data_IF_282372121691
#
_entry.id   IF_282372121691
#
_cell.length_a   1.000
_cell.length_b   1.000
_cell.length_c   1.000
_cell.angle_alpha   90.00
_cell.angle_beta   90.00
_cell.angle_gamma   90.00
#
_symmetry.space_group_name_H-M   'P 1'
#
loop_
_entity.id
_entity.type
_entity.pdbx_description
1 polymer ?
#
# COMPACT_ATOMS: atom_id res chain seq x y z
N UNK A 1 -35.50 0.91 -47.68
CA UNK A 1 -34.56 2.07 -47.24
C UNK A 1 -33.40 1.45 -46.21
N UNK A 2 -32.13 1.41 -46.65
CA UNK A 2 -31.41 0.97 -45.46
C UNK A 2 -31.06 1.91 -44.83
N UNK A 3 -31.16 1.69 -43.57
CA UNK A 3 -30.67 2.29 -42.22
C UNK A 3 -29.48 2.61 -41.89
N UNK A 4 -28.86 3.60 -42.15
CA UNK A 4 -27.46 3.71 -41.88
C UNK A 4 -27.07 4.09 -40.55
N UNK A 5 -26.35 3.30 -40.21
CA UNK A 5 -26.23 3.22 -38.55
C UNK A 5 -24.42 3.62 -38.12
N UNK A 6 -24.71 4.85 -37.79
CA UNK A 6 -23.65 5.97 -37.61
C UNK A 6 -22.61 5.14 -36.32
N UNK A 7 -22.76 4.29 -36.52
CA UNK A 7 -21.20 3.65 -35.22
C UNK A 7 -19.99 3.24 -35.95
N UNK A 8 -20.25 3.23 -37.63
CA UNK A 8 -19.14 3.33 -37.93
C UNK A 8 -17.64 4.36 -38.12
N UNK A 9 -17.94 5.20 -37.54
CA UNK A 9 -17.06 6.37 -37.34
C UNK A 9 -16.33 7.16 -36.15
N UNK A 10 -16.70 6.01 -35.18
CA UNK A 10 -15.98 7.16 -33.74
C UNK A 10 -14.82 5.20 -33.30
N UNK A 11 -13.81 4.47 -33.61
CA UNK A 11 -13.40 3.78 -32.86
C UNK A 11 -12.66 4.49 -31.46
N UNK A 12 -13.45 5.23 -31.20
CA UNK A 12 -12.74 4.93 -29.40
C UNK A 12 -13.01 4.43 -28.49
N UNK A 13 -12.54 3.13 -28.04
CA UNK A 13 -12.19 2.28 -26.86
C UNK A 13 -13.17 3.55 -25.90
N UNK A 14 -14.16 2.55 -25.02
CA UNK A 14 -14.79 3.47 -24.10
C UNK A 14 -13.86 3.99 -22.85
N UNK A 15 -13.90 5.04 -22.61
CA UNK A 15 -12.71 5.47 -21.58
C UNK A 15 -13.41 4.59 -20.39
N UNK A 16 -13.00 3.54 -19.92
CA UNK A 16 -13.00 2.40 -18.65
C UNK A 16 -12.40 3.27 -17.82
N UNK A 17 -12.92 3.73 -16.47
CA UNK A 17 -12.55 4.42 -15.57
C UNK A 17 -11.79 3.14 -15.01
N UNK A 18 -10.61 3.39 -14.48
CA UNK A 18 -9.39 2.29 -13.58
C UNK A 18 -10.31 1.85 -12.46
N UNK A 19 -10.63 1.08 -12.30
CA UNK A 19 -10.94 0.33 -10.93
C UNK A 19 -10.37 1.10 -9.94
N UNK A 20 -11.23 1.70 -8.58
CA UNK A 20 -10.69 2.20 -7.48
C UNK A 20 -11.16 1.40 -6.48
N UNK A 21 -11.71 -0.07 -6.39
CA UNK A 21 -11.92 -1.07 -5.32
C UNK A 21 -10.16 -1.40 -4.70
N UNK A 22 -9.75 -1.31 -5.52
CA UNK A 22 -8.20 -1.90 -5.04
C UNK A 22 -7.50 -1.18 -4.20
N UNK A 23 -7.48 0.21 -4.50
CA UNK A 23 -7.53 1.55 -3.23
C UNK A 23 -8.40 1.57 -2.29
N UNK A 24 -9.80 1.31 -2.37
CA UNK A 24 -10.58 1.30 -1.46
C UNK A 24 -10.17 0.22 -0.57
N UNK A 25 -9.88 -1.31 -0.82
CA UNK A 25 -9.60 -2.05 -0.01
C UNK A 25 -8.28 -1.83 0.64
N UNK A 26 -7.04 -1.44 0.13
CA UNK A 26 -5.60 -1.16 -0.12
C UNK A 26 -6.14 -0.13 1.62
N UNK A 27 -7.08 0.80 1.50
CA UNK A 27 -7.03 1.93 2.76
C UNK A 27 -8.00 1.22 3.51
N UNK A 28 -8.63 0.63 3.29
CA UNK A 28 -9.67 -0.32 4.33
C UNK A 28 -8.87 -1.16 5.45
N UNK A 29 -8.22 -2.27 4.48
CA UNK A 29 -7.45 -3.13 5.33
C UNK A 29 -6.15 -2.70 5.91
N UNK A 30 -5.37 -1.16 6.25
CA UNK A 30 -4.28 -0.71 6.55
C UNK A 30 -4.85 0.19 7.47
N UNK A 31 -6.29 0.63 7.33
CA UNK A 31 -6.93 1.61 8.47
C UNK A 31 -7.63 0.29 9.62
N UNK A 32 -8.01 -0.77 9.09
CA UNK A 32 -8.07 -1.70 10.18
C UNK A 32 -7.04 -2.24 10.84
N UNK A 33 -6.33 -2.43 10.38
CA UNK A 33 -5.17 -2.98 11.24
C UNK A 33 -4.53 -1.62 12.01
N UNK A 34 -4.51 -0.20 11.61
CA UNK A 34 -4.48 1.09 12.25
C UNK A 34 -4.93 0.84 13.58
N UNK A 35 -6.07 0.90 13.62
CA UNK A 35 -7.04 0.51 14.51
C UNK A 35 -6.85 0.11 15.60
N UNK A 36 -6.61 -1.10 15.28
CA UNK A 36 -6.00 -2.33 15.97
C UNK A 36 -4.96 -2.69 16.91
N UNK A 37 -4.36 -2.07 16.11
CA UNK A 37 -2.45 -1.32 16.30
C UNK A 37 -3.20 -0.52 17.95
N UNK A 38 -3.39 0.46 17.21
CA UNK A 38 -3.90 1.59 18.53
C UNK A 38 -5.14 0.69 19.87
N UNK A 39 -5.72 0.00 19.65
CA UNK A 39 -6.53 -0.92 20.64
C UNK A 39 -5.18 -1.81 21.30
N UNK A 40 -4.06 -1.98 20.25
CA UNK A 40 -3.61 -3.52 21.13
C UNK A 40 -2.46 -2.78 22.02
N UNK A 41 -2.15 -1.21 22.04
CA UNK A 41 -1.24 -0.88 22.48
C UNK A 41 -2.04 0.19 24.11
N UNK A 42 -2.88 0.42 23.30
CA UNK A 42 -3.22 1.44 24.48
C UNK A 42 -4.54 0.93 25.07
N UNK A 43 -5.07 -0.26 24.87
CA UNK A 43 -6.34 -1.00 26.08
C UNK A 43 -7.02 -0.17 26.39
N UNK A 44 -7.56 1.34 25.85
CA UNK A 44 -8.17 2.05 25.91
C UNK A 44 -9.52 1.77 24.71
N UNK A 45 -10.89 2.02 25.12
CA UNK A 45 -12.00 2.02 24.56
C UNK A 45 -12.29 3.22 23.47
N UNK A 46 -13.08 3.06 22.21
CA UNK A 46 -13.24 3.79 20.93
C UNK A 46 -12.65 4.91 21.51
N UNK A 47 -11.78 5.29 20.71
CA UNK A 47 -10.98 7.37 20.62
C UNK A 47 -11.14 7.75 20.17
N UNK A 48 -10.67 9.37 19.52
CA UNK A 48 -10.41 10.16 18.84
C UNK A 48 -8.91 9.44 18.22
N UNK A 49 -8.44 8.74 19.18
CA UNK A 49 -6.98 8.74 18.94
C UNK A 49 -6.97 7.04 18.26
N UNK A 50 -7.79 6.23 18.32
CA UNK A 50 -8.38 4.96 17.36
C UNK A 50 -8.09 5.49 15.75
N UNK A 51 -9.01 6.67 16.14
CA UNK A 51 -9.56 7.22 14.29
C UNK A 51 -8.09 7.96 13.90
N UNK A 52 -7.33 8.41 14.17
CA UNK A 52 -6.21 9.06 14.06
C UNK A 52 -5.31 8.21 13.50
N UNK A 53 -5.27 7.04 14.15
CA UNK A 53 -4.26 5.65 13.77
C UNK A 53 -4.88 5.00 12.47
N UNK A 54 -6.26 5.15 12.55
CA UNK A 54 -6.90 3.94 11.31
C UNK A 54 -6.98 5.20 9.90
N UNK A 55 -6.40 6.68 10.18
CA UNK A 55 -6.31 7.26 8.79
C UNK A 55 -4.88 7.58 9.14
N UNK A 56 -3.88 7.41 9.50
CA UNK A 56 -2.61 7.84 9.86
C UNK A 56 -1.60 6.99 9.01
N UNK A 57 -2.38 5.26 9.04
CA UNK A 57 -1.26 4.25 8.64
C UNK A 57 -1.96 4.30 6.76
N UNK A 58 -2.61 4.32 6.41
CA UNK A 58 -3.14 4.51 4.59
C UNK A 58 -2.61 5.66 4.55
N UNK A 59 -2.68 6.92 5.20
CA UNK A 59 -2.46 7.82 4.35
C UNK A 59 -0.56 7.99 4.74
N UNK A 60 -0.04 7.70 5.50
CA UNK A 60 1.69 7.18 5.36
C UNK A 60 1.65 6.21 4.61
N UNK A 61 1.04 4.94 3.79
CA UNK A 61 1.54 4.18 3.27
C UNK A 61 1.29 4.99 2.01
N UNK A 62 0.00 5.61 1.39
CA UNK A 62 -0.08 6.37 0.24
C UNK A 62 0.85 7.20 -0.22
N UNK A 63 1.43 8.31 0.93
CA UNK A 63 2.74 9.11 0.90
C UNK A 63 4.04 8.63 0.90
N UNK A 64 4.33 7.45 1.46
CA UNK A 64 5.54 6.76 1.24
C UNK A 64 5.79 6.61 -0.60
N UNK A 65 4.32 5.68 -0.72
CA UNK A 65 4.58 5.56 -2.24
C UNK A 65 4.61 6.51 -3.27
N UNK A 66 3.56 7.65 -3.36
CA UNK A 66 4.03 9.36 -3.80
C UNK A 66 5.39 9.58 -3.60
N UNK A 67 6.31 9.51 -2.77
CA UNK A 67 7.55 10.07 -2.93
C UNK A 67 8.32 8.80 -3.40
N UNK A 68 7.88 7.81 -3.27
CA UNK A 68 9.08 6.71 -4.00
C UNK A 68 9.07 6.73 -5.59
N UNK A 69 7.75 6.74 -5.91
CA UNK A 69 7.18 6.77 -7.34
C UNK A 69 7.88 7.59 -8.57
N UNK A 70 8.30 8.70 -7.80
CA UNK A 70 9.01 9.73 -8.57
C UNK A 70 10.55 9.24 -8.89
N UNK A 71 11.11 8.66 -7.65
CA UNK A 71 12.28 8.58 -7.71
C UNK A 71 12.55 7.64 -8.27
N UNK A 72 11.85 6.23 -8.71
CA UNK A 72 12.16 4.96 -9.13
C UNK A 72 11.48 5.24 -10.76
N UNK A 73 11.15 6.32 -11.04
CA UNK A 73 10.58 6.56 -12.26
C UNK A 73 11.88 7.38 -13.52
N UNK A 74 11.98 8.36 -12.54
CA UNK A 74 13.34 9.41 -12.84
C UNK A 74 14.70 8.55 -13.57
N UNK A 75 14.89 7.38 -12.30
CA UNK A 75 16.31 6.84 -12.20
C UNK A 75 16.67 5.76 -12.66
N UNK A 76 14.97 5.20 -13.05
CA UNK A 76 15.44 3.41 -13.33
C UNK A 76 14.16 3.55 -14.49
N UNK A 77 12.83 4.06 -14.34
CA UNK A 77 12.21 3.45 -15.39
C UNK A 77 11.93 4.42 -16.53
N UNK A 78 12.48 5.74 -16.66
CA UNK A 78 13.00 6.00 -17.99
C UNK A 78 13.95 5.42 -19.04
N UNK A 79 14.86 4.50 -18.10
CA UNK A 79 15.74 3.26 -18.83
C UNK A 79 14.82 1.90 -20.24
N UNK A 80 13.48 2.04 -19.72
CA UNK A 80 12.99 1.10 -20.20
C UNK A 80 11.80 1.60 -21.05
N UNK A 81 12.01 1.56 -22.62
CA UNK A 81 11.01 2.35 -23.40
C UNK A 81 9.54 1.65 -23.48
N UNK A 82 9.43 0.02 -22.81
CA UNK A 82 8.07 -0.27 -22.52
C UNK A 82 7.43 0.42 -21.08
N UNK A 83 8.04 0.89 -20.17
CA UNK A 83 7.64 1.22 -18.80
C UNK A 83 7.15 2.82 -19.25
N UNK A 84 5.73 3.16 -19.38
CA UNK A 84 4.83 4.39 -18.72
C UNK A 84 5.23 4.61 -17.68
N UNK A 85 5.01 6.02 -16.80
CA UNK A 85 4.15 6.18 -15.45
C UNK A 85 3.30 5.77 -14.97
N UNK A 86 2.55 5.65 -16.22
CA UNK A 86 0.56 4.72 -15.75
C UNK A 86 0.87 3.49 -15.54
N UNK A 87 2.34 3.37 -15.98
CA UNK A 87 2.54 1.47 -15.60
C UNK A 87 2.61 1.11 -13.73
N UNK A 88 4.41 2.53 -13.91
CA UNK A 88 4.55 2.50 -12.21
C UNK A 88 3.11 2.89 -11.24
N UNK A 89 2.19 3.62 -11.46
CA UNK A 89 0.83 4.14 -11.01
C UNK A 89 -0.06 2.85 -10.32
N UNK A 90 0.16 2.13 -11.67
CA UNK A 90 -0.62 0.92 -11.97
C UNK A 90 -0.59 -0.03 -10.79
N UNK A 91 0.92 -0.44 -11.11
CA UNK A 91 1.53 -1.30 -10.01
C UNK A 91 1.75 -1.06 -8.84
N UNK A 92 1.72 0.21 -8.62
CA UNK A 92 2.04 0.64 -7.35
C UNK A 92 0.40 0.58 -6.38
N UNK A 93 -1.00 1.17 -7.29
CA UNK A 93 -1.97 0.64 -6.65
C UNK A 93 -2.39 -0.30 -6.27
N UNK A 94 -1.59 -1.74 -7.06
CA UNK A 94 -1.74 -2.77 -6.92
C UNK A 94 -0.92 -3.80 -6.09
N UNK A 95 -0.10 -2.85 -5.68
CA UNK A 95 1.05 -3.02 -4.43
C UNK A 95 0.59 -2.47 -3.57
N UNK A 96 -0.18 -1.31 -3.40
CA UNK A 96 -1.02 -0.49 -1.91
C UNK A 96 -2.21 -1.83 -1.60
N UNK A 97 -2.87 -2.29 -2.64
CA UNK A 97 -3.89 -2.90 -2.23
C UNK A 97 -3.18 -4.40 -1.65
N UNK A 98 -2.41 -5.09 -2.06
CA UNK A 98 -1.80 -6.20 -1.63
C UNK A 98 -0.85 -5.50 0.00
N UNK A 99 -0.74 -4.57 0.02
CA UNK A 99 -0.45 -3.97 1.53
C UNK A 99 -1.54 -4.07 2.39
N UNK A 100 -2.77 -4.00 1.86
CA UNK A 100 -3.95 -3.42 3.09
C UNK A 100 -4.36 -4.73 3.24
N UNK A 101 -4.19 -5.86 2.16
CA UNK A 101 -4.46 -7.13 2.31
C UNK A 101 -3.52 -7.97 3.62
N UNK A 102 -2.78 -7.83 3.72
CA UNK A 102 -1.69 -8.17 4.50
C UNK A 102 -1.74 -8.25 5.73
N UNK A 103 -2.17 -6.33 5.88
CA UNK A 103 -2.09 -5.78 7.25
C UNK A 103 -4.08 -6.00 7.26
N UNK A 104 -4.93 -6.30 6.63
CA UNK A 104 -6.16 -6.31 6.94
C UNK A 104 -6.28 -7.84 8.01
N UNK A 105 -5.41 -9.12 7.19
CA UNK A 105 -5.54 -10.56 7.75
C UNK A 105 -4.76 -10.59 8.88
N UNK A 106 -3.71 -9.88 9.44
CA UNK A 106 -3.10 -9.73 10.54
C UNK A 106 -4.07 -9.35 11.77
N UNK A 107 -4.83 -8.35 11.69
CA UNK A 107 -5.61 -7.59 12.55
C UNK A 107 -6.22 -8.58 13.37
N UNK A 108 -6.59 -9.89 12.88
CA UNK A 108 -7.45 -10.27 14.17
C UNK A 108 -6.80 -11.21 15.51
N UNK A 109 -5.54 -10.88 15.44
CA UNK A 109 -4.19 -11.27 15.52
C UNK A 109 -4.14 -10.36 16.87
N UNK A 110 -4.15 -9.36 16.58
CA UNK A 110 -3.89 -7.97 16.86
C UNK A 110 -4.90 -7.37 18.12
N UNK A 111 -6.01 -7.87 18.01
CA UNK A 111 -7.57 -7.55 18.69
C UNK A 111 -7.30 -8.85 19.75
N UNK A 112 -6.78 -10.25 19.28
CA UNK A 112 -6.60 -11.37 20.31
C UNK A 112 -6.15 -10.77 21.30
N UNK A 113 -4.72 -10.36 21.18
CA UNK A 113 -3.63 -9.74 22.24
C UNK A 113 -4.09 -8.77 22.93
N UNK A 114 -5.01 -7.52 22.61
CA UNK A 114 -5.83 -6.67 23.05
C UNK A 114 -6.60 -6.92 24.15
N UNK A 115 -6.79 -7.90 23.83
CA UNK A 115 -8.10 -8.76 24.15
C UNK A 115 -7.75 -9.92 25.70
N UNK A 116 -6.63 -10.18 25.30
CA UNK A 116 -6.26 -11.44 26.10
C UNK A 116 -4.77 -11.25 27.08
N UNK A 117 -4.33 -10.24 26.55
CA UNK A 117 -2.89 -9.82 26.99
C UNK A 117 -2.46 -8.70 27.37
N UNK A 118 -3.61 -7.69 27.91
CA UNK A 118 -3.24 -6.43 27.92
C UNK A 118 -1.91 -6.00 28.71
N UNK A 119 -1.23 -4.82 28.35
CA UNK A 119 0.12 -4.37 28.52
C UNK A 119 1.53 -5.24 28.20
N UNK A 120 1.22 -6.63 27.67
CA UNK A 120 2.08 -7.19 26.60
C UNK A 120 3.30 -6.65 25.28
N UNK A 121 4.11 -6.24 25.64
CA UNK A 121 5.24 -6.00 24.52
C UNK A 121 5.36 -6.76 23.06
N UNK A 122 4.31 -8.04 23.29
CA UNK A 122 4.04 -8.95 22.30
C UNK A 122 3.11 -8.51 20.98
N UNK A 123 3.00 -7.41 21.52
CA UNK A 123 1.65 -7.14 20.46
C UNK A 123 2.46 -6.02 19.10
N UNK A 124 3.39 -5.46 20.12
CA UNK A 124 4.44 -4.49 19.41
C UNK A 124 5.24 -4.98 18.22
N UNK A 125 5.85 -5.70 18.85
CA UNK A 125 6.61 -7.00 18.07
C UNK A 125 6.09 -7.73 16.90
N UNK A 126 4.96 -8.27 16.99
CA UNK A 126 3.80 -8.17 16.05
C UNK A 126 3.43 -7.47 15.54
N UNK A 127 3.21 -6.45 15.67
CA UNK A 127 2.33 -5.55 14.94
C UNK A 127 4.28 -4.62 13.76
N UNK A 128 5.30 -4.52 14.43
CA UNK A 128 6.19 -4.56 13.29
C UNK A 128 6.18 -5.61 12.59
N UNK A 129 6.23 -6.47 12.82
CA UNK A 129 6.62 -8.14 12.12
C UNK A 129 5.25 -8.15 10.91
N UNK A 130 4.22 -8.26 10.97
CA UNK A 130 2.94 -7.41 10.47
C UNK A 130 3.40 -6.92 9.00
N UNK A 131 3.97 -4.89 9.70
CA UNK A 131 4.39 -4.49 8.53
C UNK A 131 4.81 -4.81 8.17
N UNK A 132 5.97 -4.88 8.67
CA UNK A 132 7.41 -5.66 7.69
C UNK A 132 7.02 -6.47 6.81
N UNK A 133 6.40 -7.49 6.62
CA UNK A 133 6.22 -8.49 5.87
C UNK A 133 5.13 -7.81 4.93
N UNK A 134 4.03 -7.10 5.46
CA UNK A 134 3.31 -6.65 4.62
C UNK A 134 4.00 -5.32 3.22
N UNK A 135 5.05 -4.69 3.92
CA UNK A 135 5.63 -3.48 3.11
C UNK A 135 6.90 -4.74 1.95
N UNK A 136 7.31 -5.97 2.30
CA UNK A 136 7.66 -6.42 1.74
C UNK A 136 6.76 -7.50 0.18
N UNK A 137 5.81 -8.01 0.87
CA UNK A 137 4.58 -8.33 0.01
C UNK A 137 4.43 -7.56 -0.72
N UNK A 138 3.93 -6.09 -0.55
CA UNK A 138 3.48 -4.71 -1.62
C UNK A 138 4.89 -4.65 -2.21
N UNK A 139 6.11 -4.63 -2.04
CA UNK A 139 7.13 -4.23 -3.23
C UNK A 139 7.30 -5.24 -4.25
N UNK A 140 7.13 -6.52 -3.62
CA UNK A 140 7.08 -8.08 -3.99
C UNK A 140 5.95 -7.86 -5.52
N UNK A 141 4.84 -7.60 -4.94
CA UNK A 141 3.76 -7.08 -6.44
C UNK A 141 3.85 -6.47 -6.65
N UNK A 142 4.54 -4.94 -6.77
CA UNK A 142 4.54 -3.92 -7.33
C UNK A 142 5.63 -4.18 -8.42
N UNK A 143 6.92 -5.46 -8.25
CA UNK A 143 7.93 -5.51 -8.92
C UNK A 143 7.56 -6.75 -9.79
N UNK A 144 6.86 -7.36 -9.62
CA UNK A 144 6.05 -8.39 -10.48
C UNK A 144 5.02 -7.80 -11.38
N UNK A 145 4.62 -6.45 -11.17
CA UNK A 145 3.36 -6.00 -12.22
C UNK A 145 4.37 -5.38 -12.98
N UNK A 146 5.31 -4.73 -12.52
CA UNK A 146 6.37 -3.85 -13.58
C UNK A 146 6.78 -5.53 -14.46
N UNK A 147 7.39 -6.25 -14.34
CA UNK A 147 7.66 -7.86 -14.68
C UNK A 147 6.79 -7.91 -16.05
N UNK A 148 5.37 -8.11 -15.66
CA UNK A 148 4.15 -8.35 -16.93
C UNK A 148 4.43 -7.59 -17.67
N UNK A 149 5.09 -6.04 -17.28
CA UNK A 149 5.35 -5.38 -18.54
C UNK A 149 6.59 -5.33 -19.26
N UNK A 150 6.70 -6.29 -18.91
CA UNK A 150 8.71 -6.08 -19.47
C UNK A 150 9.54 -5.31 -19.11
N UNK A 151 9.65 -5.33 -17.45
CA UNK A 151 10.61 -4.35 -16.69
C UNK A 151 10.97 -5.55 -15.99
N UNK A 152 12.46 -5.30 -15.76
CA UNK A 152 13.31 -6.44 -14.98
C UNK A 152 13.94 -5.48 -13.94
N UNK A 153 13.05 -5.30 -12.49
CA UNK A 153 13.48 -4.40 -11.48
C UNK A 153 14.38 -6.26 -10.58
N UNK A 154 15.82 -6.30 -11.07
CA UNK A 154 16.77 -7.67 -10.39
C UNK A 154 17.52 -7.09 -9.67
N UNK A 155 17.66 -8.20 -9.02
CA UNK A 155 18.95 -7.78 -8.23
C UNK A 155 19.04 -6.80 -7.10
N UNK A 156 20.08 -5.77 -6.94
CA UNK A 156 20.97 -5.11 -6.09
C UNK A 156 19.10 -3.52 -6.12
N UNK A 157 19.05 -2.78 -7.88
CA UNK A 157 17.84 -2.35 -7.72
C UNK A 157 16.63 -2.59 -6.87
N UNK A 158 16.37 -4.00 -7.04
CA UNK A 158 15.14 -4.60 -6.37
C UNK A 158 15.19 -3.98 -4.50
N UNK A 159 16.53 -4.30 -3.85
CA UNK A 159 17.18 -4.45 -2.74
C UNK A 159 17.00 -2.44 -2.28
N UNK A 160 17.33 -2.26 -2.87
CA UNK A 160 17.67 -0.59 -3.44
C UNK A 160 16.00 0.19 -2.91
N UNK A 161 15.07 -0.09 -3.72
CA UNK A 161 13.73 -0.20 -3.73
C UNK A 161 12.81 -0.24 -2.54
N UNK A 162 13.49 -1.65 -1.97
CA UNK A 162 12.28 -2.15 -0.78
C UNK A 162 13.26 -0.94 0.33
N UNK A 163 14.64 -0.49 0.21
CA UNK A 163 15.09 -0.23 1.51
C UNK A 163 14.93 1.49 1.80
N UNK A 164 14.79 1.97 0.08
CA UNK A 164 13.95 3.31 0.43
C UNK A 164 12.70 3.47 0.59
N UNK A 165 11.77 2.49 0.07
CA UNK A 165 10.42 2.78 0.02
C UNK A 165 10.07 2.32 1.93
N UNK A 166 11.05 1.14 2.12
CA UNK A 166 10.58 1.20 4.09
C UNK A 166 11.20 1.94 5.12
N UNK A 167 12.26 2.74 4.79
CA UNK A 167 12.60 4.17 5.01
C UNK A 167 12.08 5.12 5.23
N UNK A 168 11.46 5.86 3.81
CA UNK A 168 10.65 6.82 3.69
C UNK A 168 9.07 6.61 4.42
N UNK A 169 8.53 5.35 4.17
CA UNK A 169 7.46 4.53 4.99
C UNK A 169 7.69 4.76 6.57
N UNK A 170 8.82 4.47 7.36
CA UNK A 170 9.53 5.11 8.82
C UNK A 170 9.45 6.24 8.92
N UNK A 171 9.80 6.99 7.87
CA UNK A 171 10.14 8.43 8.60
C UNK A 171 8.55 9.01 8.36
N UNK A 172 7.93 8.96 7.46
CA UNK A 172 6.20 8.86 7.96
C UNK A 172 5.78 8.66 8.34
N UNK A 173 6.01 7.59 9.38
CA UNK A 173 5.19 6.79 10.35
C UNK A 173 5.57 7.56 11.70
N UNK A 174 7.19 8.25 11.62
CA UNK A 174 7.21 8.77 12.80
C UNK A 174 7.03 9.95 13.05
N UNK A 175 6.90 10.45 11.36
CA UNK A 175 6.39 12.41 11.46
C UNK A 175 4.85 12.27 11.72
N UNK A 176 3.84 11.54 11.37
CA UNK A 176 2.57 11.19 11.12
C UNK A 176 2.04 10.66 13.24
N UNK A 177 3.33 10.52 14.19
CA UNK A 177 3.32 10.16 15.10
C UNK A 177 3.05 9.19 15.47
N UNK A 178 2.78 7.90 14.39
CA UNK A 178 2.89 6.40 15.00
C UNK A 178 4.39 5.62 15.56
N UNK A 179 4.47 6.24 16.85
CA UNK A 179 5.16 5.53 17.64
C UNK A 179 4.38 4.69 18.63
N UNK A 180 5.51 3.51 18.15
CA UNK A 180 5.34 1.90 19.21
C UNK A 180 5.40 2.34 20.73
N UNK A 181 6.17 3.52 21.05
CA UNK A 181 6.81 3.68 22.37
C UNK A 181 5.71 3.92 23.80
#
# INVERSE_FOLDING_TARGET
MPSFSLATLGGAPPLTLPSMRPLAVGLGGSALFGFALRTAVSHEGLSVTHLSWAFALPAVSVLSWALCLPALYILWATRHPNVGASHCVLAARDAFHTLGLCLASTTPILWFFAATAPGSQISSVLAFLFTSLALFSSVHAFVQALQHQGASLSGFPRLAFFCLHTITFAQCAHGAGLSLS
#
